data_IF_911359060619
#
_entry.id   IF_911359060619
#
_cell.length_a   1.000
_cell.length_b   1.000
_cell.length_c   1.000
_cell.angle_alpha   90.00
_cell.angle_beta   90.00
_cell.angle_gamma   90.00
#
_symmetry.space_group_name_H-M   'P 1'
#
loop_
_entity.id
_entity.type
_entity.pdbx_description
1 polymer ?
#
# COMPACT_ATOMS: atom_id res chain seq x y z
N UNK A 1 -6.34 15.87 17.57
CA UNK A 1 -6.43 15.44 16.28
C UNK A 1 -6.29 16.28 15.39
N UNK A 2 -4.43 16.29 15.69
CA UNK A 2 -4.33 16.91 14.19
C UNK A 2 -3.57 16.13 12.91
N UNK A 3 -3.51 16.32 11.91
CA UNK A 3 -2.76 15.76 11.03
C UNK A 3 -1.70 16.13 10.49
N UNK A 4 -0.11 15.59 10.67
CA UNK A 4 0.86 16.14 9.94
C UNK A 4 1.36 15.55 8.70
N UNK A 5 1.54 16.82 7.84
CA UNK A 5 1.93 16.12 6.44
C UNK A 5 3.74 16.33 6.59
N UNK A 6 4.32 15.56 6.09
CA UNK A 6 5.52 16.18 5.33
C UNK A 6 5.41 17.32 4.37
N UNK A 7 6.82 17.93 4.54
CA UNK A 7 6.33 19.47 3.44
C UNK A 7 6.38 19.20 1.90
N UNK A 8 6.61 18.19 1.71
CA UNK A 8 6.58 17.76 0.10
C UNK A 8 5.49 16.82 0.09
N UNK A 9 4.63 16.99 0.53
CA UNK A 9 3.46 15.65 0.81
C UNK A 9 2.56 16.01 -0.62
N UNK A 10 1.95 16.70 -0.70
CA UNK A 10 1.45 17.57 -2.25
C UNK A 10 1.64 17.59 -3.38
N UNK A 11 2.89 17.54 -3.65
CA UNK A 11 4.15 17.56 -4.75
C UNK A 11 3.81 15.84 -4.76
N UNK A 12 4.55 14.97 -4.12
CA UNK A 12 4.42 13.88 -3.96
C UNK A 12 3.11 13.10 -4.81
N UNK A 13 2.03 13.35 -4.09
CA UNK A 13 0.57 12.84 -4.32
C UNK A 13 0.30 13.29 -5.76
N UNK A 14 0.63 14.58 -6.08
CA UNK A 14 0.05 15.03 -7.43
C UNK A 14 -0.19 13.99 -8.40
N UNK A 15 -0.73 14.24 -9.39
CA UNK A 15 -0.88 12.88 -10.68
C UNK A 15 -0.95 11.86 -10.44
N UNK A 16 -1.19 10.93 -8.74
CA UNK A 16 -0.99 10.01 -8.23
C UNK A 16 -2.20 9.00 -7.75
N UNK A 17 -2.60 8.02 -8.33
CA UNK A 17 -3.19 6.90 -7.11
C UNK A 17 -2.79 6.41 -6.03
N UNK A 18 -4.08 6.68 -5.15
CA UNK A 18 -3.21 6.34 -3.69
C UNK A 18 -4.17 4.92 -3.45
N UNK A 19 -3.09 3.84 -3.41
CA UNK A 19 -3.04 2.58 -3.38
C UNK A 19 -3.43 2.30 -1.97
N UNK A 20 -4.46 1.94 -1.42
CA UNK A 20 -4.56 1.46 0.39
C UNK A 20 -4.26 0.01 1.05
N UNK A 21 -3.12 -0.02 1.80
CA UNK A 21 -3.38 -1.12 2.60
C UNK A 21 -3.89 -1.34 3.43
N UNK A 22 -4.67 -2.66 4.06
CA UNK A 22 -5.02 -2.66 5.04
C UNK A 22 -5.25 -1.89 6.22
N UNK A 23 -4.46 -1.78 6.55
CA UNK A 23 -3.69 -1.16 8.13
C UNK A 23 -4.33 0.61 7.87
N UNK A 24 -4.43 1.09 6.57
CA UNK A 24 -4.43 2.51 6.29
C UNK A 24 -6.25 2.38 6.20
N UNK A 25 -6.21 1.87 5.34
CA UNK A 25 -8.11 1.37 4.66
C UNK A 25 -8.84 1.33 6.18
N UNK A 26 -7.98 0.50 7.35
CA UNK A 26 -8.88 0.25 8.76
C UNK A 26 -8.79 1.32 9.62
N UNK A 27 -7.84 2.60 9.09
CA UNK A 27 -7.47 4.14 9.81
C UNK A 27 -8.57 4.94 9.68
N UNK A 28 -8.78 4.81 8.04
CA UNK A 28 -9.93 5.45 7.66
C UNK A 28 -11.03 5.25 8.06
N UNK A 29 -11.44 4.04 8.01
CA UNK A 29 -12.85 3.35 8.86
C UNK A 29 -13.46 3.84 9.90
N UNK A 30 -11.90 3.44 11.25
CA UNK A 30 -12.25 3.61 12.48
C UNK A 30 -12.26 5.37 12.21
N UNK A 31 -11.98 6.30 11.55
CA UNK A 31 -11.38 7.68 11.94
C UNK A 31 -12.30 8.33 11.24
N UNK A 32 -13.18 9.13 10.84
CA UNK A 32 -14.00 10.03 9.93
C UNK A 32 -12.94 10.92 9.64
N UNK A 33 -12.65 12.07 10.58
CA UNK A 33 -11.85 12.91 10.90
C UNK A 33 -10.68 12.88 9.51
N UNK A 34 -9.61 11.80 9.88
CA UNK A 34 -8.78 11.13 9.09
C UNK A 34 -9.32 11.01 7.91
N UNK A 35 -10.04 10.68 7.55
CA UNK A 35 -11.00 10.13 6.04
C UNK A 35 -11.12 11.40 5.76
N UNK A 36 -11.92 12.45 6.00
CA UNK A 36 -12.39 13.60 5.58
C UNK A 36 -10.93 14.49 5.15
N UNK A 37 -9.88 14.31 6.22
CA UNK A 37 -8.91 15.56 5.70
C UNK A 37 -8.06 15.22 4.92
N UNK A 38 -8.20 13.68 4.78
CA UNK A 38 -7.25 12.63 3.73
C UNK A 38 -7.93 13.34 1.99
N UNK A 39 -9.45 13.21 2.02
CA UNK A 39 -10.22 13.40 1.48
C UNK A 39 -9.77 15.00 0.18
N UNK A 40 -10.04 15.70 1.56
CA UNK A 40 -9.77 17.43 1.33
C UNK A 40 -8.52 17.44 0.77
N UNK A 41 -6.89 16.65 0.60
CA UNK A 41 -5.72 16.74 0.60
C UNK A 41 -6.06 16.06 -0.64
N UNK A 42 -6.41 15.13 -1.15
CA UNK A 42 -6.53 14.15 -2.38
C UNK A 42 -7.53 14.20 -3.00
N UNK A 43 -8.33 15.54 -3.27
CA UNK A 43 -9.70 15.47 -3.32
C UNK A 43 -9.16 15.29 -5.14
N UNK A 44 -8.48 15.35 -5.65
CA UNK A 44 -8.03 15.33 -7.71
C UNK A 44 -7.28 14.01 -7.68
N UNK A 45 -7.35 12.80 -6.62
CA UNK A 45 -6.94 11.58 -7.03
C UNK A 45 -7.51 10.43 -5.69
N UNK A 46 -8.39 9.25 -6.75
CA UNK A 46 -9.58 8.68 -6.24
C UNK A 46 -8.11 7.88 -5.49
N UNK A 47 -9.10 7.42 -3.69
CA UNK A 47 -8.24 5.87 -3.12
C UNK A 47 -8.40 4.53 -4.27
N UNK A 48 -7.42 4.10 -4.09
CA UNK A 48 -8.01 2.72 -4.47
C UNK A 48 -7.58 1.72 -3.43
N UNK A 49 -7.64 0.16 -4.10
CA UNK A 49 -7.85 -0.70 -2.69
C UNK A 49 -7.59 -2.16 -3.95
N UNK A 50 -7.08 -3.02 -3.47
CA UNK A 50 -6.77 -4.40 -3.99
C UNK A 50 -8.05 -4.99 -3.68
N UNK A 51 -8.73 -6.23 -4.56
CA UNK A 51 -9.42 -6.81 -3.95
C UNK A 51 -8.94 -7.98 -2.75
N UNK A 52 -7.26 -7.79 -2.73
CA UNK A 52 -7.28 -9.02 -1.60
C UNK A 52 -7.49 -8.07 -0.70
N UNK A 53 -6.78 -6.80 -0.30
CA UNK A 53 -7.21 -5.75 0.80
C UNK A 53 -8.14 -5.61 1.00
N UNK A 54 -9.06 -5.70 0.36
CA UNK A 54 -11.06 -5.74 0.53
C UNK A 54 -11.24 -7.22 0.72
N UNK A 55 -10.36 -8.12 0.69
CA UNK A 55 -10.78 -9.69 1.47
C UNK A 55 -10.68 -9.42 3.01
N UNK A 56 -9.28 -8.97 3.03
CA UNK A 56 -8.49 -9.05 4.42
C UNK A 56 -8.98 -7.79 5.17
N UNK A 57 -9.37 -6.73 4.75
CA UNK A 57 -10.88 -5.67 5.48
C UNK A 57 -11.90 -6.20 5.88
N UNK A 58 -12.31 -7.41 5.04
CA UNK A 58 -14.00 -8.05 5.70
C UNK A 58 -13.53 -9.46 6.48
N UNK A 59 -12.73 -9.95 6.30
CA UNK A 59 -12.46 -11.36 6.33
C UNK A 59 -12.61 -11.55 7.77
N UNK A 60 -12.17 -10.52 8.61
CA UNK A 60 -11.61 -11.17 10.68
C UNK A 60 -12.91 -10.29 11.51
N UNK A 61 -13.94 -10.41 10.77
CA UNK A 61 -15.16 -9.72 11.33
C UNK A 61 -16.46 -10.98 11.30
N UNK A 62 -16.81 -10.97 12.79
CA UNK A 62 -18.00 -12.36 13.13
C UNK A 62 -19.23 -11.07 13.45
N UNK A 63 -19.45 -9.99 13.58
CA UNK A 63 -20.48 -9.84 13.55
C UNK A 63 -21.06 -9.48 12.58
N UNK A 64 -22.53 -9.38 12.38
CA UNK A 64 -23.06 -8.97 10.61
C UNK A 64 -22.75 -7.78 10.50
N UNK A 65 -23.46 -6.73 11.17
CA UNK A 65 -23.77 -5.35 11.42
C UNK A 65 -22.56 -4.84 11.12
N UNK A 66 -21.28 -5.32 11.39
CA UNK A 66 -19.93 -4.74 11.04
C UNK A 66 -19.63 -4.90 10.05
N UNK A 67 -20.05 -5.70 8.96
CA UNK A 67 -19.64 -6.74 7.78
C UNK A 67 -20.37 -5.26 6.76
N UNK A 68 -21.14 -5.14 7.20
CA UNK A 68 -22.63 -4.31 6.63
C UNK A 68 -21.45 -3.07 6.92
N UNK A 69 -21.75 -2.53 8.11
CA UNK A 69 -20.66 -0.63 7.65
C UNK A 69 -19.34 -0.71 7.28
N UNK A 70 -19.01 -2.07 6.59
CA UNK A 70 -17.31 -1.95 6.03
C UNK A 70 -18.00 -1.90 4.97
N UNK A 71 -18.35 -2.83 4.47
CA UNK A 71 -19.18 -2.77 3.13
C UNK A 71 -19.77 -1.78 2.20
N UNK A 72 -21.01 -1.12 3.07
CA UNK A 72 -20.86 0.61 2.90
C UNK A 72 -19.98 1.76 2.93
N UNK A 73 -18.55 1.20 3.55
CA UNK A 73 -17.81 2.26 3.84
C UNK A 73 -16.90 1.96 2.69
N UNK A 74 -16.54 0.75 2.17
CA UNK A 74 -16.26 0.52 0.85
C UNK A 74 -16.94 1.49 -0.69
N UNK A 75 -18.48 1.04 -0.48
CA UNK A 75 -19.25 1.50 -1.56
C UNK A 75 -19.29 3.61 -1.42
N UNK A 76 -18.11 3.61 -0.71
CA UNK A 76 -17.83 6.02 -0.84
C UNK A 76 -17.57 5.81 -2.25
N UNK A 77 -17.92 7.38 -2.41
CA UNK A 77 -17.46 7.76 -4.03
C UNK A 77 -15.98 8.05 -4.02
N UNK A 78 -15.06 7.94 -3.38
CA UNK A 78 -13.36 8.11 -3.02
C UNK A 78 -12.93 6.70 -2.79
N UNK A 79 -13.45 5.56 -2.56
CA UNK A 79 -12.76 4.18 -2.09
C UNK A 79 -13.12 3.99 -4.19
N UNK A 80 -12.51 3.30 -4.88
CA UNK A 80 -12.38 2.52 -5.93
C UNK A 80 -11.85 0.94 -5.83
N UNK A 81 -12.35 0.07 -6.25
CA UNK A 81 -11.95 -1.23 -6.08
C UNK A 81 -10.69 -1.52 -7.58
N UNK A 82 -9.50 -1.73 -7.40
CA UNK A 82 -9.00 -2.44 -8.77
C UNK A 82 -9.60 -3.50 -9.40
N UNK A 83 -9.94 -3.00 -10.46
CA UNK A 83 -10.24 -4.25 -11.69
C UNK A 83 -9.31 -4.48 -12.10
N UNK A 84 -9.51 -5.97 -11.67
CA UNK A 84 -8.40 -6.16 -13.71
C UNK A 84 -8.60 -7.20 -14.34
N UNK A 85 -8.03 -7.05 -15.85
CA UNK A 85 -7.94 -8.11 -16.54
C UNK A 85 -7.04 -9.17 -16.31
N UNK A 86 -7.36 -10.59 -16.80
CA UNK A 86 -6.64 -11.61 -16.65
C UNK A 86 -4.83 -11.49 -16.79
N UNK A 87 -4.77 -10.51 -17.56
CA UNK A 87 -3.41 -10.20 -18.24
C UNK A 87 -2.76 -9.93 -16.97
N UNK A 88 -3.44 -8.80 -16.16
CA UNK A 88 -2.34 -7.70 -15.57
C UNK A 88 -2.34 -8.75 -14.25
N UNK A 89 -3.47 -9.60 -14.10
CA UNK A 89 -3.20 -10.47 -13.02
C UNK A 89 -2.14 -11.37 -12.50
N UNK A 90 -2.08 -12.16 -14.23
CA UNK A 90 -0.93 -13.07 -14.13
C UNK A 90 0.38 -12.29 -13.67
N UNK A 91 0.40 -11.18 -14.42
CA UNK A 91 1.72 -10.36 -14.50
C UNK A 91 2.21 -9.74 -12.71
N UNK A 92 0.89 -9.77 -12.36
CA UNK A 92 0.82 -9.25 -10.78
C UNK A 92 1.53 -11.16 -10.03
N UNK A 93 0.80 -11.81 -10.31
CA UNK A 93 1.44 -13.04 -9.91
C UNK A 93 3.13 -13.28 -9.72
N UNK A 94 3.65 -13.73 -11.32
CA UNK A 94 4.94 -13.47 -11.68
C UNK A 94 5.55 -12.45 -11.09
N UNK A 95 5.69 -11.21 -11.13
CA UNK A 95 5.82 -10.53 -10.24
C UNK A 95 6.24 -10.28 -8.58
N UNK A 96 5.22 -11.29 -8.20
CA UNK A 96 4.88 -11.12 -6.66
C UNK A 96 5.57 -12.89 -6.78
N UNK A 97 6.50 -13.67 -7.29
CA UNK A 97 7.28 -14.59 -7.11
C UNK A 97 8.98 -14.09 -7.11
N UNK A 98 8.83 -13.16 -8.11
CA UNK A 98 10.34 -12.65 -8.35
C UNK A 98 10.49 -11.66 -7.57
N UNK A 99 9.87 -10.79 -6.77
CA UNK A 99 9.84 -10.03 -5.29
C UNK A 99 9.88 -10.95 -4.00
N UNK A 100 8.87 -11.99 -3.93
CA UNK A 100 9.78 -13.25 -2.61
C UNK A 100 10.87 -13.79 -2.75
N UNK A 101 11.03 -14.05 -3.89
CA UNK A 101 12.65 -14.30 -4.32
C UNK A 101 13.43 -13.34 -4.17
N UNK A 102 13.61 -11.76 -4.19
CA UNK A 102 14.01 -10.67 -4.06
C UNK A 102 14.25 -10.24 -2.17
N UNK A 103 13.24 -10.67 -1.80
CA UNK A 103 12.74 -10.23 -0.33
C UNK A 103 14.10 -11.29 0.71
N UNK A 104 13.51 -12.70 -0.25
CA UNK A 104 14.26 -14.22 0.73
C UNK A 104 15.79 -14.04 0.71
N UNK A 105 16.27 -13.72 -0.33
CA UNK A 105 17.77 -13.26 -0.62
C UNK A 105 18.13 -12.37 0.11
N UNK A 106 17.93 -10.93 0.14
CA UNK A 106 17.88 -9.67 0.85
C UNK A 106 18.20 -10.30 2.37
N UNK A 107 17.26 -10.41 2.89
CA UNK A 107 16.83 -11.05 3.92
C UNK A 107 17.94 -11.94 4.83
N UNK A 108 18.30 -13.11 3.88
CA UNK A 108 18.91 -13.65 4.01
C UNK A 108 20.23 -12.97 4.22
N UNK A 109 21.12 -12.31 3.75
CA UNK A 109 22.03 -11.09 3.26
C UNK A 109 22.27 -10.08 4.54
N UNK A 110 21.13 -9.89 5.19
CA UNK A 110 20.69 -8.83 6.34
C UNK A 110 20.96 -9.75 7.30
N UNK A 111 20.34 -10.61 7.40
CA UNK A 111 19.86 -11.63 9.00
C UNK A 111 18.91 -11.30 9.48
N UNK A 112 17.74 -10.79 8.90
CA UNK A 112 16.44 -10.80 9.59
C UNK A 112 15.99 -11.52 9.26
N UNK A 113 15.23 -12.06 10.20
CA UNK A 113 14.34 -12.80 10.52
C UNK A 113 13.12 -12.33 10.05
N UNK A 114 12.41 -12.94 9.42
CA UNK A 114 10.71 -12.69 8.87
C UNK A 114 10.29 -12.66 7.35
N UNK A 115 9.36 -12.85 6.81
CA UNK A 115 9.05 -12.62 5.64
C UNK A 115 7.55 -11.53 5.59
N UNK A 116 7.70 -10.82 4.39
CA UNK A 116 6.39 -10.08 3.89
C UNK A 116 5.08 -11.17 4.15
N UNK A 117 3.98 -10.77 4.40
CA UNK A 117 2.51 -11.57 4.22
C UNK A 117 2.39 -12.27 2.63
N UNK A 118 1.61 -12.89 2.55
CA UNK A 118 1.49 -13.25 0.87
C UNK A 118 0.37 -11.66 0.20
N UNK A 119 -0.46 -11.55 1.00
CA UNK A 119 -1.23 -9.99 0.47
C UNK A 119 0.06 -8.85 0.24
N UNK A 120 0.65 -8.87 1.34
CA UNK A 120 2.27 -7.37 1.51
C UNK A 120 2.95 -7.83 0.15
N UNK A 121 3.50 -8.97 -0.60
CA UNK A 121 4.08 -9.18 -1.55
C UNK A 121 3.12 -9.18 -2.84
N UNK A 122 1.94 -9.36 -2.68
CA UNK A 122 0.96 -9.16 -3.78
C UNK A 122 0.28 -7.71 -3.91
N UNK A 123 0.43 -6.82 -3.00
CA UNK A 123 0.38 -5.64 -3.02
C UNK A 123 1.47 -5.04 -3.90
N UNK A 124 2.52 -5.47 -3.10
CA UNK A 124 3.62 -4.59 -3.68
C UNK A 124 4.11 -5.36 -5.40
N UNK A 125 3.80 -6.17 -5.38
CA UNK A 125 3.87 -6.46 -6.82
C UNK A 125 3.02 -5.76 -7.62
N UNK A 126 1.43 -5.43 -6.96
CA UNK A 126 0.55 -4.74 -8.00
C UNK A 126 1.11 -3.31 -8.30
N UNK A 127 1.53 -2.35 -7.08
CA UNK A 127 2.77 -1.81 -7.00
C UNK A 127 3.20 -1.31 -8.18
N UNK A 128 4.35 -2.36 -8.41
CA UNK A 128 5.23 -2.66 -9.33
C UNK A 128 4.90 -2.69 -10.25
N UNK A 129 3.21 -3.41 -10.68
CA UNK A 129 2.86 -3.92 -12.23
C UNK A 129 1.96 -2.46 -12.62
N UNK A 130 1.39 -1.23 -11.80
CA UNK A 130 1.18 -0.25 -11.88
C UNK A 130 1.74 1.13 -12.27
N UNK A 131 3.10 0.90 -11.47
CA UNK A 131 4.22 1.66 -11.99
C UNK A 131 4.02 3.40 -11.17
N UNK A 132 4.61 4.10 -11.95
CA UNK A 132 5.17 5.50 -10.90
C UNK A 132 3.58 6.19 -11.08
N UNK A 133 2.28 5.89 -11.43
CA UNK A 133 1.33 6.59 -11.18
C UNK A 133 0.81 6.40 -10.12
N UNK A 134 1.55 5.36 -9.24
CA UNK A 134 0.52 4.63 -8.37
C UNK A 134 1.27 5.36 -6.81
N UNK A 135 0.39 5.42 -6.05
CA UNK A 135 1.61 5.60 -4.10
C UNK A 135 1.15 4.34 -3.81
N UNK A 136 1.62 3.72 -2.94
CA UNK A 136 1.21 2.54 -1.55
C UNK A 136 1.33 3.44 -0.24
N UNK A 137 0.00 3.89 0.53
CA UNK A 137 -0.03 4.03 1.60
C UNK A 137 -0.72 2.65 2.98
N UNK A 138 0.68 2.57 3.76
CA UNK A 138 0.87 1.62 4.29
C UNK A 138 1.09 2.18 5.80
N UNK A 139 0.76 1.66 7.12
CA UNK A 139 1.17 1.69 7.94
C UNK A 139 2.34 0.46 8.55
N UNK A 140 3.13 -0.14 7.64
CA UNK A 140 3.64 -1.17 7.86
C UNK A 140 4.83 -1.77 6.91
N UNK A 141 5.52 -0.31 7.02
CA UNK A 141 6.56 -0.19 6.08
C UNK A 141 8.07 -1.04 6.20
N UNK A 142 7.57 -1.51 7.35
CA UNK A 142 9.00 -2.81 7.20
C UNK A 142 8.71 -4.15 6.48
N UNK A 143 7.53 -4.20 6.01
CA UNK A 143 7.15 -5.49 4.83
C UNK A 143 7.06 -4.90 2.81
N UNK A 144 7.81 -3.39 2.98
CA UNK A 144 7.97 -2.81 1.68
C UNK A 144 9.31 -2.09 1.98
N UNK A 145 10.29 -3.11 1.59
CA UNK A 145 11.98 -2.75 1.57
C UNK A 145 12.41 -1.45 1.13
N UNK A 146 12.96 -0.82 1.48
CA UNK A 146 13.81 0.28 0.71
C UNK A 146 14.87 0.17 -0.22
N UNK A 147 15.04 -0.91 -0.52
CA UNK A 147 15.81 -1.90 -1.57
C UNK A 147 14.97 -2.05 -2.61
N UNK A 148 13.84 -1.77 -2.69
CA UNK A 148 12.85 -1.76 -3.73
C UNK A 148 11.69 -0.65 -4.16
N UNK A 149 11.70 -0.26 -2.78
CA UNK A 149 10.29 1.09 -2.55
C UNK A 149 11.47 2.56 -2.20
N UNK A 150 10.37 3.35 -2.47
CA UNK A 150 11.14 4.80 -2.37
C UNK A 150 10.32 5.58 -1.26
N UNK A 151 10.03 5.91 0.10
CA UNK A 151 9.28 7.18 0.56
C UNK A 151 9.32 7.96 -0.03
N UNK A 152 8.14 8.52 -0.35
CA UNK A 152 7.82 9.77 -1.12
C UNK A 152 6.63 10.86 -0.27
N UNK A 153 6.39 10.39 1.52
CA UNK A 153 6.65 11.17 1.90
C UNK A 153 5.48 10.48 3.47
N UNK A 154 5.50 10.71 4.31
CA UNK A 154 4.62 10.44 5.54
C UNK A 154 3.67 11.09 6.24
N UNK A 155 2.34 10.69 6.27
CA UNK A 155 1.42 10.96 6.56
C UNK A 155 1.07 10.60 8.72
N UNK A 156 0.98 11.50 9.73
CA UNK A 156 0.88 11.18 10.91
C UNK A 156 -0.53 11.76 11.34
N UNK A 157 -1.40 10.36 11.96
CA UNK A 157 -2.34 10.97 12.71
C UNK A 157 -2.36 11.02 13.72
N UNK A 158 -3.02 11.99 14.82
CA UNK A 158 -2.84 12.10 16.47
C UNK A 158 -4.48 11.59 16.43
N UNK A 159 -4.63 10.76 17.22
CA UNK A 159 -5.60 9.68 17.21
C UNK A 159 -6.31 10.11 18.70
N UNK A 160 -7.53 9.90 19.18
CA UNK A 160 -7.78 10.46 19.93
C UNK A 160 -6.96 10.12 21.51
N UNK A 161 -6.67 8.85 21.73
CA UNK A 161 -5.67 8.81 22.73
C UNK A 161 -4.75 9.63 22.73
N UNK A 162 -4.31 11.00 21.90
CA UNK A 162 -2.98 10.74 22.13
C UNK A 162 -2.01 10.65 21.27
N UNK A 163 -1.97 9.13 21.01
CA UNK A 163 -1.35 8.07 20.01
C UNK A 163 -1.07 8.77 18.83
N UNK A 164 0.35 8.76 18.62
CA UNK A 164 0.80 9.11 17.13
C UNK A 164 1.09 7.82 16.02
N UNK A 165 0.32 7.95 15.01
CA UNK A 165 0.26 6.87 14.04
C UNK A 165 0.82 7.33 12.73
N UNK A 166 1.72 6.68 12.03
CA UNK A 166 1.94 7.28 11.10
C UNK A 166 2.05 5.94 9.66
N UNK A 167 1.62 6.54 8.85
CA UNK A 167 1.81 5.74 7.30
C UNK A 167 2.86 6.73 6.55
N UNK A 168 3.46 5.43 5.61
CA UNK A 168 4.36 5.83 4.78
C UNK A 168 3.46 5.95 3.22
N UNK A 169 4.11 7.21 2.61
CA UNK A 169 3.56 6.75 1.49
C UNK A 169 4.97 6.14 0.37
N UNK A 170 4.95 5.07 -0.65
CA UNK A 170 5.58 4.19 -1.11
C UNK A 170 5.41 4.36 -2.46
N UNK A 171 6.91 4.54 -3.39
CA UNK A 171 6.74 4.54 -4.71
C UNK A 171 7.22 2.85 -5.35
N UNK A 172 7.11 2.12 -6.24
CA UNK A 172 7.96 1.44 -6.57
C UNK A 172 9.42 2.09 -6.90
N UNK A 173 10.53 1.22 -7.35
CA UNK A 173 11.83 1.96 -7.99
C UNK A 173 12.23 1.25 -8.65
N UNK A 174 12.13 1.49 -10.15
CA UNK A 174 12.29 0.37 -10.90
C UNK A 174 13.92 -0.06 -11.15
N UNK A 175 14.98 1.28 -11.06
CA UNK A 175 16.31 1.10 -11.21
C UNK A 175 16.34 0.14 -9.51
N UNK A 176 15.76 0.19 -8.62
CA UNK A 176 16.22 -0.42 -7.49
C UNK A 176 16.02 -2.05 -7.53
N UNK A 177 14.80 -2.13 -7.76
CA UNK A 177 14.18 -3.25 -8.59
C UNK A 177 15.48 -3.97 -9.72
N UNK A 178 15.81 -3.49 -10.84
CA UNK A 178 16.58 -4.00 -11.83
C UNK A 178 18.16 -5.08 -11.18
N UNK A 179 18.62 -3.31 -10.24
CA UNK A 179 19.80 -3.92 -9.67
C UNK A 179 19.42 -5.62 -9.00
N UNK A 180 18.44 -5.45 -8.23
CA UNK A 180 18.19 -6.80 -6.80
C UNK A 180 17.83 -7.79 -8.07
N UNK A 181 17.55 -7.88 -9.24
CA UNK A 181 16.57 -8.65 -10.09
C UNK A 181 17.95 -9.18 -10.94
N UNK A 182 18.93 -8.64 -11.10
CA UNK A 182 20.50 -9.20 -11.79
C UNK A 182 21.23 -9.72 -10.43
N UNK A 183 21.06 -9.46 -9.45
CA UNK A 183 21.52 -10.17 -8.16
C UNK A 183 21.34 -11.71 -8.23
N UNK A 184 19.84 -11.62 -8.82
CA UNK A 184 19.42 -13.12 -8.43
C UNK A 184 19.76 -13.73 -9.81
N UNK A 185 20.68 -13.42 -10.59
CA UNK A 185 20.72 -13.92 -11.81
C UNK A 185 19.97 -13.92 -12.97
N UNK A 186 19.08 -13.14 -12.97
CA UNK A 186 18.02 -12.36 -13.63
C UNK A 186 18.82 -11.70 -14.91
N UNK A 187 18.47 -12.17 -16.65
CA UNK A 187 19.10 -11.56 -17.20
C UNK A 187 18.10 -10.30 -18.18
N UNK A 188 18.63 -8.93 -17.68
CA UNK A 188 17.72 -7.42 -17.83
C UNK A 188 16.94 -8.33 -19.35
N UNK A 189 15.83 -7.70 -19.21
CA UNK A 189 15.35 -7.33 -20.13
C UNK A 189 15.63 -6.11 -21.87
#
# INVERSE_FOLDING_TARGET
MGIFLDENFKESVRGKYCLLDNDFLGALFNDNSLFLAMKDLLNDYPFVYDNLTSFEFLRDIYVPSQIVLREKFLSKDLLFPLSDHQEIYTKTQTNALILSKIYAQNNSKLNQKGSASFTDIFLASRLMSLGSKYLLITGNKKDFPNYIFDTKGIITNEEASGALRSYSLLSFDPDKFDKCFKELGGVGN
#
